data_IF_882828164466
#
_entry.id   IF_882828164466
#
_cell.length_a   1.000
_cell.length_b   1.000
_cell.length_c   1.000
_cell.angle_alpha   90.00
_cell.angle_beta   90.00
_cell.angle_gamma   90.00
#
_symmetry.space_group_name_H-M   'P 1'
#
loop_
_entity.id
_entity.type
_entity.pdbx_description
1 polymer ?
#
# COMPACT_ATOMS: atom_id res chain seq x y z
N UNK A 1 -26.29 -18.85 -8.94
CA UNK A 1 -26.31 -17.66 -9.96
C UNK A 1 -25.09 -16.21 -9.60
N UNK A 2 -25.78 -15.78 -9.09
CA UNK A 2 -25.41 -14.30 -8.77
C UNK A 2 -24.24 -14.10 -7.74
N UNK A 3 -24.07 -15.11 -6.95
CA UNK A 3 -23.06 -15.36 -5.71
C UNK A 3 -21.85 -16.04 -6.28
N UNK A 4 -22.08 -17.07 -7.50
CA UNK A 4 -20.79 -17.46 -8.34
C UNK A 4 -20.12 -16.46 -9.20
N UNK A 5 -21.31 -15.25 -9.87
CA UNK A 5 -20.60 -14.66 -10.43
C UNK A 5 -19.51 -13.33 -10.04
N UNK A 6 -20.44 -12.84 -8.66
CA UNK A 6 -19.64 -12.17 -7.44
C UNK A 6 -18.16 -13.16 -7.07
N UNK A 7 -18.36 -14.24 -7.15
CA UNK A 7 -17.14 -14.81 -6.63
C UNK A 7 -16.00 -14.64 -7.87
N UNK A 8 -16.68 -15.34 -8.88
CA UNK A 8 -15.54 -15.04 -10.03
C UNK A 8 -14.79 -13.31 -10.42
N UNK A 9 -15.65 -12.18 -10.22
CA UNK A 9 -15.59 -11.05 -10.48
C UNK A 9 -14.70 -10.88 -9.19
N UNK A 10 -14.01 -11.46 -8.10
CA UNK A 10 -13.64 -11.00 -6.97
C UNK A 10 -12.29 -11.69 -7.55
N UNK A 11 -11.83 -12.97 -7.79
CA UNK A 11 -11.03 -13.91 -8.28
C UNK A 11 -10.44 -13.37 -9.43
N UNK A 12 -11.01 -12.92 -10.44
CA UNK A 12 -11.02 -12.18 -11.88
C UNK A 12 -10.00 -10.32 -11.29
N UNK A 13 -10.51 -10.10 -10.21
CA UNK A 13 -10.08 -8.30 -10.43
C UNK A 13 -8.71 -9.18 -8.79
N UNK A 14 -8.20 -9.84 -8.51
CA UNK A 14 -6.91 -10.37 -8.07
C UNK A 14 -6.27 -10.91 -8.92
N UNK A 15 -6.40 -11.93 -9.78
CA UNK A 15 -5.55 -12.11 -10.89
C UNK A 15 -5.06 -11.09 -11.68
N UNK A 16 -6.31 -10.29 -12.02
CA UNK A 16 -5.70 -8.63 -12.67
C UNK A 16 -4.91 -8.25 -12.16
N UNK A 17 -4.81 -7.82 -10.39
CA UNK A 17 -4.03 -7.07 -10.05
C UNK A 17 -2.72 -7.32 -10.34
N UNK A 18 -2.50 -8.89 -9.75
CA UNK A 18 -1.26 -10.03 -9.78
C UNK A 18 -0.01 -9.84 -10.70
N UNK A 19 -1.50 -9.88 -12.23
CA UNK A 19 -0.40 -9.63 -13.33
C UNK A 19 0.35 -8.35 -13.77
N UNK A 20 -0.81 -7.14 -13.31
CA UNK A 20 0.24 -5.83 -13.46
C UNK A 20 1.23 -5.92 -12.42
N UNK A 21 0.90 -6.38 -10.99
CA UNK A 21 2.48 -5.85 -10.42
C UNK A 21 3.46 -6.51 -11.03
N UNK A 22 3.04 -8.15 -11.17
CA UNK A 22 4.39 -8.87 -11.91
C UNK A 22 4.55 -8.06 -12.86
N UNK A 23 3.87 -7.30 -14.33
CA UNK A 23 4.29 -6.81 -15.32
C UNK A 23 5.21 -5.77 -15.03
N UNK A 24 4.54 -4.51 -14.02
CA UNK A 24 5.67 -3.73 -13.49
C UNK A 24 7.07 -4.10 -13.20
N UNK A 25 7.18 -5.19 -12.08
CA UNK A 25 8.38 -5.69 -11.36
C UNK A 25 9.21 -6.13 -12.43
N UNK A 26 8.49 -6.92 -13.43
CA UNK A 26 9.59 -8.00 -14.49
C UNK A 26 10.45 -6.39 -15.29
N UNK A 27 9.87 -5.50 -15.46
CA UNK A 27 10.24 -3.92 -16.16
C UNK A 27 12.04 -3.73 -15.53
N UNK A 28 11.64 -4.07 -14.41
CA UNK A 28 12.83 -3.85 -13.50
C UNK A 28 13.37 -2.24 -13.07
N UNK A 29 12.23 -1.25 -12.92
CA UNK A 29 12.07 0.26 -12.86
C UNK A 29 12.88 0.31 -11.78
N UNK A 30 13.20 1.91 -12.08
CA UNK A 30 14.12 2.41 -10.77
C UNK A 30 13.68 3.03 -9.80
N UNK A 31 11.95 3.66 -10.14
CA UNK A 31 10.59 4.00 -9.47
C UNK A 31 9.63 3.24 -9.76
N UNK A 32 8.79 2.90 -8.64
CA UNK A 32 7.50 1.97 -8.91
C UNK A 32 7.01 3.06 -8.10
N UNK A 33 5.59 2.86 -8.47
CA UNK A 33 4.30 3.76 -8.30
C UNK A 33 3.43 2.91 -7.98
N UNK A 34 2.52 2.64 -7.12
CA UNK A 34 1.78 1.73 -6.63
C UNK A 34 0.31 3.01 -6.25
N UNK A 35 -0.86 2.26 -6.35
CA UNK A 35 -1.91 3.08 -6.36
C UNK A 35 -2.87 2.55 -5.88
N UNK A 36 -2.89 1.99 -4.29
CA UNK A 36 -4.11 1.20 -3.59
C UNK A 36 -3.51 -0.10 -3.93
N UNK A 37 -2.19 -1.00 -3.76
CA UNK A 37 -2.24 -2.06 -4.15
C UNK A 37 -2.61 -3.25 -3.86
N UNK A 38 -3.11 -3.19 -2.72
CA UNK A 38 -3.84 -4.10 -1.43
C UNK A 38 -5.18 -4.29 -1.67
N UNK A 39 -5.81 -3.39 -2.29
CA UNK A 39 -7.64 -2.97 -2.53
C UNK A 39 -8.14 -3.98 -3.13
N UNK A 40 -8.92 -4.28 -2.57
CA UNK A 40 -9.94 -5.60 -3.59
C UNK A 40 -9.58 -7.38 -3.25
N UNK A 41 -7.82 -7.10 -2.47
CA UNK A 41 -7.24 -8.56 -2.47
C UNK A 41 -8.05 -8.74 -1.02
N UNK A 42 -8.31 -10.41 -1.05
CA UNK A 42 -8.17 -11.00 0.86
C UNK A 42 -6.70 -11.00 1.55
N UNK A 43 -7.10 -11.09 2.45
CA UNK A 43 -6.16 -10.97 3.65
C UNK A 43 -4.51 -11.86 2.98
N UNK A 44 -4.85 -12.95 2.57
CA UNK A 44 -3.93 -13.99 2.65
C UNK A 44 -3.46 -13.47 1.36
N UNK A 45 -3.47 -12.82 0.05
CA UNK A 45 -3.19 -12.37 -1.13
C UNK A 45 -2.45 -10.30 -0.59
N UNK A 46 -3.36 -9.92 -0.07
CA UNK A 46 -2.94 -9.23 0.91
C UNK A 46 -1.18 -9.43 1.20
N UNK A 47 -1.17 -9.95 2.35
CA UNK A 47 -0.27 -10.50 2.76
C UNK A 47 1.19 -11.22 2.01
N UNK A 48 0.43 -11.47 0.83
CA UNK A 48 1.41 -11.95 -0.23
C UNK A 48 2.23 -10.65 -1.03
N UNK A 49 1.42 -10.03 -1.36
CA UNK A 49 1.76 -8.74 -2.14
C UNK A 49 2.48 -7.64 -0.97
N UNK A 50 2.13 -7.30 0.16
CA UNK A 50 3.09 -6.73 0.90
C UNK A 50 4.43 -7.61 1.25
N UNK A 51 4.56 -9.00 1.23
CA UNK A 51 5.51 -9.37 1.46
C UNK A 51 6.69 -9.60 -0.17
N UNK A 52 5.93 -9.84 -0.68
CA UNK A 52 6.66 -9.70 -2.39
C UNK A 52 7.61 -7.96 -2.53
N UNK A 53 6.14 -6.80 -1.79
CA UNK A 53 7.06 -5.70 -2.10
C UNK A 53 8.25 -5.53 -1.38
N UNK A 54 8.12 -5.80 -0.16
CA UNK A 54 9.30 -5.63 1.13
C UNK A 54 10.57 -5.99 0.29
N UNK A 55 10.24 -7.61 -0.06
CA UNK A 55 11.17 -8.67 -0.59
C UNK A 55 11.95 -7.27 -1.90
N UNK A 56 11.21 -7.08 -2.80
CA UNK A 56 12.02 -6.15 -3.62
C UNK A 56 12.73 -4.96 -2.92
N UNK A 57 12.15 -4.04 -2.38
CA UNK A 57 12.73 -2.85 -1.76
C UNK A 57 14.13 -3.95 -0.78
N UNK A 58 14.36 -4.59 -0.58
CA UNK A 58 15.45 -4.84 0.18
C UNK A 58 16.43 -5.46 -0.99
N UNK A 59 16.09 -6.57 -1.77
CA UNK A 59 17.07 -7.13 -2.49
C UNK A 59 17.22 -6.54 -4.03
N UNK A 60 16.53 -5.62 -4.40
CA UNK A 60 16.35 -4.96 -5.43
C UNK A 60 16.51 -3.27 -5.51
N UNK A 61 16.42 -2.62 -4.76
CA UNK A 61 16.66 -1.36 -4.35
C UNK A 61 15.28 -0.36 -5.10
N UNK A 62 14.51 -0.94 -5.26
CA UNK A 62 13.43 -0.06 -6.04
C UNK A 62 13.00 1.25 -5.22
N UNK A 63 13.02 2.32 -5.77
CA UNK A 63 12.45 3.18 -5.03
C UNK A 63 10.67 2.79 -5.27
N UNK A 64 10.15 3.01 -4.24
CA UNK A 64 8.67 2.84 -4.53
C UNK A 64 8.02 3.92 -3.37
N UNK A 65 6.77 4.62 -4.33
CA UNK A 65 6.03 5.32 -3.80
C UNK A 65 4.53 4.81 -4.09
N UNK A 66 4.40 4.69 -2.47
CA UNK A 66 2.63 4.01 -2.38
C UNK A 66 1.62 4.59 -2.00
N UNK A 67 0.62 5.11 -2.71
CA UNK A 67 -0.25 5.31 -1.86
C UNK A 67 -1.63 4.58 -1.43
N UNK A 68 -2.27 4.75 -0.60
CA UNK A 68 -2.81 3.81 0.08
C UNK A 68 -3.57 4.44 1.71
N UNK A 69 -4.87 4.35 1.77
CA UNK A 69 -5.77 4.44 3.07
C UNK A 69 -5.40 3.82 4.44
N UNK A 70 -4.87 2.70 4.19
CA UNK A 70 -4.40 1.24 5.09
C UNK A 70 -3.08 1.62 5.85
N UNK A 71 -3.32 1.78 6.97
CA UNK A 71 -2.07 2.57 7.64
C UNK A 71 -1.08 1.07 8.21
N UNK A 72 -1.69 -0.26 8.16
CA UNK A 72 -1.37 -1.16 7.90
C UNK A 72 -0.27 -1.37 6.95
N UNK A 73 -0.89 -1.18 5.77
CA UNK A 73 0.50 -1.22 4.07
C UNK A 73 1.43 -0.03 4.54
N UNK A 74 1.16 1.28 4.74
CA UNK A 74 2.27 1.88 4.90
C UNK A 74 2.93 1.83 6.08
N UNK A 75 2.83 1.35 7.55
CA UNK A 75 3.28 0.75 8.64
C UNK A 75 4.34 -0.36 8.06
N UNK A 76 4.39 -1.56 7.46
CA UNK A 76 5.04 -2.50 6.80
C UNK A 76 5.72 -2.32 5.58
N UNK A 77 5.61 -1.23 4.88
CA UNK A 77 6.76 -0.61 3.62
C UNK A 77 6.98 0.48 3.95
N UNK A 78 6.92 1.59 4.46
CA UNK A 78 7.26 3.03 4.08
C UNK A 78 8.38 3.14 4.89
N UNK A 79 9.58 4.03 4.79
CA UNK A 79 10.48 4.32 5.01
C UNK A 79 9.96 5.83 5.49
N UNK A 80 9.58 7.00 4.82
CA UNK A 80 8.96 7.69 5.06
C UNK A 80 7.20 8.12 4.71
N UNK A 81 6.82 8.65 5.35
CA UNK A 81 5.14 8.82 4.71
C UNK A 81 4.98 10.48 4.81
N UNK A 82 4.15 10.75 4.03
CA UNK A 82 3.58 12.18 3.69
C UNK A 82 1.86 11.61 3.58
N UNK A 83 1.44 12.47 4.66
CA UNK A 83 -0.15 12.42 5.04
C UNK A 83 -0.45 13.81 4.33
N UNK A 84 -1.40 13.09 3.57
CA UNK A 84 -2.11 14.06 2.90
C UNK A 84 -3.63 14.55 3.23
N UNK A 85 -4.32 15.88 2.75
CA UNK A 85 -5.79 15.97 3.14
C UNK A 85 -6.18 16.79 2.20
N UNK A 86 -7.38 16.60 1.74
CA UNK A 86 -7.64 17.73 0.62
C UNK A 86 -6.66 18.21 -0.82
N UNK A 87 -5.96 17.32 -1.11
CA UNK A 87 -4.55 17.93 -2.06
C UNK A 87 -3.53 18.21 -1.25
N UNK A 88 -3.98 18.72 0.02
CA UNK A 88 -2.78 19.40 0.41
C UNK A 88 -1.63 18.26 1.73
N UNK A 89 -0.44 18.50 1.51
CA UNK A 89 0.13 18.01 2.32
C UNK A 89 0.15 18.50 3.85
N UNK A 90 -0.72 18.01 4.51
CA UNK A 90 -0.14 18.43 6.49
C UNK A 90 0.74 18.16 7.14
N UNK A 91 1.95 16.63 6.89
CA UNK A 91 2.55 16.37 7.73
C UNK A 91 3.29 15.04 6.97
N UNK A 92 5.04 15.45 7.07
CA UNK A 92 5.71 14.60 6.41
C UNK A 92 6.79 14.18 7.79
N UNK A 93 7.56 12.90 7.34
CA UNK A 93 8.49 12.45 8.59
C UNK A 93 8.30 11.29 7.83
N UNK A 94 9.20 10.66 9.15
CA UNK A 94 9.79 9.33 8.93
C UNK A 94 8.69 8.45 9.86
N UNK A 95 8.23 7.22 9.17
CA UNK A 95 7.11 6.17 9.49
C UNK A 95 7.19 6.23 11.07
N UNK A 96 8.09 5.93 11.82
CA UNK A 96 8.31 5.79 13.12
C UNK A 96 7.80 7.13 13.52
N UNK A 97 8.05 8.55 13.63
CA UNK A 97 7.33 9.68 13.48
C UNK A 97 6.22 9.59 13.94
N UNK A 98 5.80 9.70 12.49
CA UNK A 98 4.52 9.95 12.06
C UNK A 98 3.56 8.24 12.50
N UNK A 99 3.79 7.60 12.86
CA UNK A 99 2.51 6.86 13.64
C UNK A 99 2.90 6.54 15.31
N UNK A 100 4.14 7.14 15.78
CA UNK A 100 4.12 7.06 17.40
C UNK A 100 4.08 8.81 17.90
N UNK A 101 4.23 9.63 16.60
CA UNK A 101 4.46 11.12 17.90
C UNK A 101 3.76 12.07 16.78
N UNK A 102 2.59 11.92 16.35
CA UNK A 102 1.95 12.85 14.64
C UNK A 102 1.80 13.79 15.59
N UNK A 103 2.28 14.84 14.84
CA UNK A 103 2.25 16.74 15.20
C UNK A 103 1.13 17.13 14.88
N UNK A 104 0.60 16.82 13.62
CA UNK A 104 -0.79 17.45 12.80
C UNK A 104 -1.92 16.71 13.66
N UNK A 105 -3.39 17.44 13.57
CA UNK A 105 -4.31 17.26 14.54
C UNK A 105 -4.68 16.08 13.38
N UNK A 106 -5.07 16.39 11.86
CA UNK A 106 -5.28 15.28 11.31
C UNK A 106 -4.68 13.79 11.14
N UNK A 107 -3.35 14.02 11.11
CA UNK A 107 -2.55 12.56 11.27
C UNK A 107 -2.62 11.83 12.56
N UNK A 108 -3.11 12.66 13.90
CA UNK A 108 -3.17 12.24 15.01
C UNK A 108 -5.02 11.48 15.24
N UNK A 109 -5.67 12.38 14.14
CA UNK A 109 -6.66 11.62 13.73
C UNK A 109 -6.94 10.23 13.50
N UNK A 110 -6.25 9.69 12.24
CA UNK A 110 -5.92 9.29 11.20
C UNK A 110 -5.26 7.63 12.37
N UNK A 111 -4.34 8.64 12.75
CA UNK A 111 -3.40 7.04 14.03
C UNK A 111 -4.07 6.39 14.86
N UNK A 112 -4.76 7.12 15.79
CA UNK A 112 -5.64 6.93 16.50
C UNK A 112 -7.06 6.06 16.37
N UNK A 113 -7.81 6.39 15.13
CA UNK A 113 -8.35 5.45 14.89
C UNK A 113 -8.40 4.41 13.92
N UNK A 114 -7.66 4.33 13.48
CA UNK A 114 -6.92 2.81 12.94
C UNK A 114 -6.57 2.01 13.60
N UNK A 115 -5.37 2.52 14.17
CA UNK A 115 -4.79 1.46 15.44
C UNK A 115 -5.65 1.25 17.07
#
# INVERSE_FOLDING_TARGET
>A
VERSRGLGDVYKRQMQQRVQLAKAIALEPALLLLDEPTTGLDVSVQALVLDTLKRLQQERKITMVIVSHDLGVIRTLADRVMVMRHGEVVETGLADQIFQDPQHSYTQQLVHAKL
#
